data_IF_493211832765
#
_entry.id   IF_493211832765
#
_cell.length_a   1.000
_cell.length_b   1.000
_cell.length_c   1.000
_cell.angle_alpha   90.00
_cell.angle_beta   90.00
_cell.angle_gamma   90.00
#
_symmetry.space_group_name_H-M   'P 1'
#
loop_
_entity.id
_entity.type
_entity.pdbx_description
1 polymer ?
#
# COMPACT_ATOMS: atom_id res chain seq x y z
N UNK A 1 -27.09 -17.78 -3.56
CA UNK A 1 -26.71 -16.50 -4.74
C UNK A 1 -25.86 -17.16 -5.33
N UNK A 2 -25.90 -17.24 -7.05
CA UNK A 2 -25.27 -18.02 -7.92
C UNK A 2 -24.20 -16.88 -8.52
N UNK A 3 -23.39 -17.18 -9.27
CA UNK A 3 -22.25 -16.19 -9.80
C UNK A 3 -22.38 -15.99 -11.08
N UNK A 4 -22.32 -15.10 -12.11
CA UNK A 4 -23.02 -14.82 -13.53
C UNK A 4 -21.39 -15.30 -14.26
N UNK A 5 -20.09 -15.47 -13.69
CA UNK A 5 -19.10 -15.50 -13.68
C UNK A 5 -18.23 -16.95 -13.36
N UNK A 6 -17.74 -17.83 -14.03
CA UNK A 6 -17.03 -18.91 -13.97
C UNK A 6 -16.26 -19.14 -12.97
N UNK A 7 -16.08 -19.73 -11.84
CA UNK A 7 -14.95 -19.60 -11.16
C UNK A 7 -13.95 -20.85 -11.42
N UNK A 8 -12.27 -20.29 -11.14
CA UNK A 8 -11.71 -20.84 -11.99
C UNK A 8 -10.65 -22.32 -11.08
N UNK A 9 -11.33 -22.60 -10.19
CA UNK A 9 -11.28 -23.46 -9.28
C UNK A 9 -12.46 -24.66 -10.04
N UNK A 10 -11.58 -25.68 -10.40
CA UNK A 10 -12.51 -26.65 -10.71
C UNK A 10 -13.05 -27.75 -10.08
N UNK A 11 -12.78 -27.84 -8.55
CA UNK A 11 -13.28 -28.15 -7.52
C UNK A 11 -12.45 -29.47 -7.77
N UNK A 12 -13.07 -30.77 -6.37
CA UNK A 12 -12.32 -31.71 -5.84
C UNK A 12 -13.58 -32.98 -6.59
N UNK A 13 -12.90 -33.51 -7.67
CA UNK A 13 -13.61 -34.89 -8.06
C UNK A 13 -14.44 -35.92 -7.26
N UNK A 14 -14.22 -35.72 -5.96
CA UNK A 14 -14.69 -36.58 -4.61
C UNK A 14 -15.56 -35.71 -3.73
N UNK A 15 -15.52 -34.75 -4.35
CA UNK A 15 -16.84 -33.27 -3.59
C UNK A 15 -17.59 -32.89 -4.71
N UNK A 16 -18.96 -33.73 -4.47
CA UNK A 16 -19.76 -32.64 -6.02
C UNK A 16 -20.01 -31.56 -6.17
N UNK A 17 -20.00 -31.06 -4.57
CA UNK A 17 -20.64 -29.63 -4.19
C UNK A 17 -19.47 -28.64 -5.09
N UNK A 18 -18.65 -29.45 -4.57
CA UNK A 18 -17.01 -27.94 -4.60
C UNK A 18 -16.89 -28.09 -6.89
N UNK A 19 -17.64 -29.44 -7.22
CA UNK A 19 -17.70 -29.34 -8.78
C UNK A 19 -18.91 -27.97 -9.54
N UNK A 20 -19.27 -27.32 -8.56
CA UNK A 20 -20.18 -26.32 -9.08
C UNK A 20 -19.88 -24.75 -9.31
N UNK A 21 -19.36 -24.91 -10.34
CA UNK A 21 -18.73 -23.44 -11.01
C UNK A 21 -19.18 -22.37 -10.77
N UNK A 22 -20.29 -22.34 -10.70
CA UNK A 22 -21.04 -21.22 -10.59
C UNK A 22 -22.11 -20.71 -9.30
N UNK A 23 -21.38 -21.37 -7.87
CA UNK A 23 -21.67 -21.47 -6.65
C UNK A 23 -21.00 -21.04 -5.49
N UNK A 24 -21.17 -20.07 -4.69
CA UNK A 24 -20.76 -19.25 -3.78
C UNK A 24 -20.51 -20.41 -2.33
N UNK A 25 -19.25 -20.57 -2.07
CA UNK A 25 -19.01 -21.32 -0.75
C UNK A 25 -20.08 -22.51 -0.49
N UNK A 26 -20.14 -22.97 -1.68
CA UNK A 26 -21.01 -24.64 -1.72
C UNK A 26 -22.53 -24.39 -1.57
N UNK A 27 -23.01 -23.00 -1.62
CA UNK A 27 -24.25 -22.43 -1.17
C UNK A 27 -24.59 -22.00 0.12
N UNK A 28 -23.04 -21.79 0.84
CA UNK A 28 -23.54 -21.99 2.10
C UNK A 28 -22.79 -20.20 3.03
N UNK A 29 -23.21 -19.36 2.33
CA UNK A 29 -22.30 -18.08 2.39
C UNK A 29 -22.65 -17.39 3.64
N UNK A 30 -23.32 -18.09 4.67
CA UNK A 30 -23.02 -17.40 5.88
C UNK A 30 -22.03 -17.73 6.84
N UNK A 31 -21.89 -19.30 6.86
CA UNK A 31 -20.80 -19.72 7.31
C UNK A 31 -19.39 -19.87 6.53
N UNK A 32 -19.74 -20.00 5.47
CA UNK A 32 -18.36 -20.39 4.79
C UNK A 32 -17.94 -18.91 4.23
N UNK A 33 -16.83 -18.70 4.62
CA UNK A 33 -16.15 -17.81 3.75
C UNK A 33 -15.17 -17.66 2.46
N UNK A 34 -15.37 -17.32 1.67
CA UNK A 34 -14.65 -17.19 0.16
C UNK A 34 -12.86 -17.43 1.14
N UNK A 35 -12.25 -18.46 0.90
CA UNK A 35 -11.06 -18.46 1.19
C UNK A 35 -9.76 -18.01 0.00
N UNK A 36 -10.13 -17.68 -0.97
CA UNK A 36 -9.82 -17.31 -2.25
C UNK A 36 -9.95 -15.92 -2.62
N UNK A 37 -10.91 -15.45 -2.20
CA UNK A 37 -11.25 -13.84 -1.61
C UNK A 37 -10.83 -12.83 -1.90
N UNK A 38 -10.78 -12.06 -3.01
CA UNK A 38 -10.16 -10.72 -3.11
C UNK A 38 -10.53 -9.98 -2.11
N UNK A 39 -10.24 -9.38 -0.75
CA UNK A 39 -11.19 -8.59 -0.70
C UNK A 39 -11.04 -7.04 -1.53
N UNK A 40 -12.01 -6.55 -1.35
CA UNK A 40 -12.41 -5.30 -2.65
C UNK A 40 -12.68 -4.42 -1.55
N UNK A 41 -12.11 -2.63 -2.43
CA UNK A 41 -12.44 -1.69 -2.16
C UNK A 41 -13.88 -1.24 -2.28
N UNK A 42 -14.25 -1.13 -1.88
CA UNK A 42 -15.80 -0.09 -2.14
C UNK A 42 -15.96 1.35 -2.02
N UNK A 43 -17.09 1.62 -2.23
CA UNK A 43 -17.14 3.32 -1.82
C UNK A 43 -17.12 3.76 -0.84
N UNK A 44 -17.81 3.03 0.19
CA UNK A 44 -17.36 3.17 1.60
C UNK A 44 -15.84 3.35 2.24
N UNK A 45 -15.42 2.76 1.33
CA UNK A 45 -13.71 2.70 2.19
C UNK A 45 -13.40 4.43 1.56
N UNK A 46 -13.46 4.73 0.39
CA UNK A 46 -13.60 5.67 -0.18
C UNK A 46 -13.85 7.11 0.87
N UNK A 47 -15.08 6.91 0.93
CA UNK A 47 -15.78 7.46 1.97
C UNK A 47 -15.28 7.72 3.64
N UNK A 48 -15.09 6.80 3.72
CA UNK A 48 -14.46 6.74 5.06
C UNK A 48 -13.07 7.43 5.10
N UNK A 49 -11.98 6.84 4.17
CA UNK A 49 -10.54 7.66 4.07
C UNK A 49 -10.64 9.36 3.86
N UNK A 50 -11.98 9.28 3.31
CA UNK A 50 -12.42 11.22 3.04
C UNK A 50 -11.61 11.47 1.86
N UNK A 51 -11.30 10.38 0.46
CA UNK A 51 -10.70 11.15 -0.39
C UNK A 51 -11.58 11.54 -1.18
N UNK A 52 -12.03 13.00 -1.33
CA UNK A 52 -13.36 13.59 -1.74
C UNK A 52 -12.92 13.18 -3.81
N UNK A 53 -11.64 13.41 -4.45
CA UNK A 53 -11.97 13.14 -5.82
C UNK A 53 -10.68 12.19 -6.40
N UNK A 54 -10.75 11.58 -7.03
CA UNK A 54 -10.26 10.08 -7.86
C UNK A 54 -8.68 11.27 -8.37
N UNK A 55 -7.67 10.49 -8.84
CA UNK A 55 -6.66 10.92 -9.60
C UNK A 55 -6.82 11.75 -10.98
N UNK A 56 -8.03 12.13 -11.46
CA UNK A 56 -8.11 12.75 -12.57
C UNK A 56 -9.14 14.33 -11.56
N UNK A 57 -9.06 14.13 -10.87
CA UNK A 57 -9.68 15.45 -9.72
C UNK A 57 -11.00 14.91 -9.85
N UNK A 58 -12.20 14.44 -10.08
CA UNK A 58 -13.17 14.39 -10.48
C UNK A 58 -13.96 13.70 -9.38
N UNK A 59 -15.04 13.00 -9.23
CA UNK A 59 -15.70 12.30 -8.74
C UNK A 59 -15.60 10.69 -8.85
N UNK A 60 -15.52 10.31 -7.30
CA UNK A 60 -15.77 8.75 -8.06
C UNK A 60 -16.96 8.14 -8.17
N UNK A 61 -17.00 6.97 -8.88
CA UNK A 61 -17.31 6.55 -9.87
C UNK A 61 -17.18 4.74 -9.46
N UNK A 62 -18.49 3.62 -10.31
CA UNK A 62 -17.98 2.70 -9.58
C UNK A 62 -17.43 1.82 -10.91
N UNK A 63 -17.07 2.46 -11.81
CA UNK A 63 -15.89 2.48 -12.70
C UNK A 63 -14.58 2.45 -12.43
N UNK A 64 -14.06 3.57 -11.20
CA UNK A 64 -13.33 3.90 -10.78
C UNK A 64 -12.72 2.83 -9.73
N UNK A 65 -13.80 2.63 -8.66
CA UNK A 65 -13.67 1.38 -7.89
C UNK A 65 -13.16 -0.11 -8.56
N UNK A 66 -14.11 -0.38 -9.71
CA UNK A 66 -13.84 -1.65 -10.14
C UNK A 66 -12.28 -1.36 -10.80
N UNK A 67 -12.08 -0.86 -11.53
CA UNK A 67 -10.76 -0.40 -12.09
C UNK A 67 -9.39 -0.46 -10.69
N UNK A 68 -9.73 -0.23 -9.76
CA UNK A 68 -8.64 -0.49 -8.59
C UNK A 68 -8.62 -1.82 -8.25
N UNK A 69 -9.73 -2.23 -7.46
CA UNK A 69 -9.52 -3.83 -7.68
C UNK A 69 -9.20 -4.45 -8.61
N UNK A 70 -9.73 -3.97 -9.83
CA UNK A 70 -8.99 -5.30 -11.34
C UNK A 70 -7.31 -4.79 -11.28
N UNK A 71 -6.77 -3.66 -10.73
CA UNK A 71 -5.39 -4.04 -10.64
C UNK A 71 -4.65 -4.49 -9.23
N UNK A 72 -5.23 -4.06 -7.77
CA UNK A 72 -5.03 -4.68 -6.93
C UNK A 72 -5.26 -6.31 -6.99
N UNK A 73 -6.02 -6.91 -7.97
CA UNK A 73 -5.96 -7.97 -8.34
C UNK A 73 -4.52 -8.54 -9.33
N UNK A 74 -4.55 -8.03 -10.42
CA UNK A 74 -3.15 -8.12 -10.74
C UNK A 74 -1.90 -8.18 -10.46
N UNK A 75 -1.51 -6.90 -9.32
CA UNK A 75 -0.72 -6.99 -8.62
C UNK A 75 -0.44 -8.11 -7.17
N UNK A 76 -1.57 -9.03 -7.18
CA UNK A 76 -1.67 -10.12 -5.94
C UNK A 76 -1.93 -9.41 -4.75
N UNK A 77 -2.60 -8.26 -4.56
CA UNK A 77 -2.80 -7.59 -3.40
C UNK A 77 -4.52 -7.77 -2.85
N UNK A 78 -4.14 -9.17 -2.06
CA UNK A 78 -5.63 -9.80 -1.90
C UNK A 78 -5.82 -9.78 -0.91
N UNK A 79 -5.21 -9.40 0.45
CA UNK A 79 -5.46 -9.10 1.97
C UNK A 79 -6.25 -8.29 2.32
N UNK A 80 -7.53 -8.31 2.87
CA UNK A 80 -7.63 -7.11 4.02
C UNK A 80 -6.54 -6.23 4.74
N UNK A 81 -5.63 -6.75 5.42
CA UNK A 81 -4.63 -6.14 5.97
C UNK A 81 -3.85 -5.72 5.17
N UNK A 82 -3.43 -5.77 4.25
CA UNK A 82 -2.40 -5.54 2.96
C UNK A 82 -3.46 -3.91 2.53
N UNK A 83 -4.61 -4.12 1.81
CA UNK A 83 -4.66 -3.03 1.52
C UNK A 83 -5.39 -1.99 2.35
N UNK A 84 -5.64 -2.43 3.57
CA UNK A 84 -5.67 -1.21 4.44
C UNK A 84 -4.50 -0.32 4.91
N UNK A 85 -3.41 -1.10 4.76
CA UNK A 85 -2.39 -0.72 5.25
C UNK A 85 -1.71 -0.15 3.51
N UNK A 86 -1.83 -0.30 2.66
CA UNK A 86 -1.69 0.38 1.64
C UNK A 86 -2.30 1.88 1.62
N UNK A 87 -3.43 1.82 1.59
CA UNK A 87 -4.37 2.31 1.82
C UNK A 87 -4.22 3.83 3.08
N UNK A 88 -3.46 3.38 3.76
CA UNK A 88 -3.26 4.39 4.61
C UNK A 88 -1.68 5.09 4.46
N UNK A 89 -0.91 4.52 3.94
CA UNK A 89 0.37 4.95 2.87
C UNK A 89 -0.18 6.04 2.03
N UNK A 90 -0.84 5.69 0.78
CA UNK A 90 -1.20 6.19 -0.38
C UNK A 90 -2.25 7.58 0.21
N UNK A 91 -2.58 7.52 1.42
CA UNK A 91 -3.32 8.78 2.15
C UNK A 91 -2.60 9.54 2.64
N UNK A 92 -1.49 9.01 3.00
CA UNK A 92 -0.48 10.12 3.58
C UNK A 92 0.39 10.94 2.08
N UNK A 93 0.73 9.85 1.82
CA UNK A 93 2.18 10.30 0.55
C UNK A 93 1.00 11.38 -0.70
N UNK A 94 0.11 10.65 -1.01
CA UNK A 94 -0.83 11.71 -1.91
C UNK A 94 -1.60 13.05 -1.48
N UNK A 95 -2.08 13.37 0.20
CA UNK A 95 -2.21 14.01 0.92
C UNK A 95 -4.16 13.57 0.63
N UNK A 96 -4.93 12.91 0.61
CA UNK A 96 -6.01 11.99 1.15
C UNK A 96 -5.85 12.20 -0.26
N UNK A 97 -5.59 11.61 -1.26
CA UNK A 97 -5.80 11.28 -2.41
C UNK A 97 -5.84 12.72 -4.05
N UNK A 98 -5.37 13.89 -3.22
CA UNK A 98 -5.50 15.39 -3.58
C UNK A 98 -4.41 15.73 -4.34
N UNK A 99 -2.73 14.75 -4.08
CA UNK A 99 -1.83 15.09 -4.63
C UNK A 99 -1.26 14.22 -5.47
N UNK A 100 -1.46 14.17 -6.68
CA UNK A 100 -1.22 12.99 -7.43
C UNK A 100 0.69 13.49 -8.19
N UNK A 101 1.08 15.07 -7.82
CA UNK A 101 2.17 14.97 -8.14
C UNK A 101 2.89 15.88 -7.02
N UNK A 102 4.23 15.38 -7.06
CA UNK A 102 4.56 16.26 -5.52
C UNK A 102 4.81 17.65 -6.06
N UNK A 103 4.34 18.88 -5.11
CA UNK A 103 4.74 19.98 -5.01
C UNK A 103 6.26 20.17 -4.64
N UNK A 104 7.23 20.73 -5.45
CA UNK A 104 8.30 21.95 -5.49
C UNK A 104 8.90 22.01 -6.81
N UNK A 105 9.91 23.27 -6.75
CA UNK A 105 10.43 23.88 -7.75
C UNK A 105 11.89 23.16 -8.55
N UNK A 106 12.14 23.41 -9.01
CA UNK A 106 13.58 22.96 -9.52
C UNK A 106 14.46 22.99 -8.75
N UNK A 107 14.72 23.64 -7.53
CA UNK A 107 15.83 24.07 -6.84
C UNK A 107 15.28 22.85 -5.26
N UNK A 108 14.31 22.70 -5.01
CA UNK A 108 13.87 21.94 -4.10
C UNK A 108 13.70 20.06 -4.75
N UNK A 109 13.63 19.84 -5.75
CA UNK A 109 13.92 18.56 -6.64
C UNK A 109 15.29 18.64 -6.78
N UNK A 110 16.14 19.35 -7.00
CA UNK A 110 17.19 19.30 -7.07
C UNK A 110 18.22 18.58 -5.60
N UNK A 111 17.86 20.05 -4.51
CA UNK A 111 18.13 19.04 -3.35
C UNK A 111 18.18 17.76 -2.60
N UNK A 112 17.17 17.26 -3.27
CA UNK A 112 16.64 16.01 -3.09
C UNK A 112 16.85 14.84 -4.11
N UNK A 113 17.66 15.38 -5.02
CA UNK A 113 18.13 14.12 -6.05
C UNK A 113 17.40 13.78 -7.06
N UNK A 114 16.30 15.18 -7.08
CA UNK A 114 15.66 14.64 -8.54
C UNK A 114 15.48 15.38 -9.49
N UNK A 115 14.23 15.83 -10.45
CA UNK A 115 13.99 16.74 -11.43
C UNK A 115 12.52 17.16 -10.85
N UNK A 116 11.92 17.76 -11.43
CA UNK A 116 10.80 18.48 -12.04
C UNK A 116 9.73 17.39 -12.39
N UNK A 117 10.60 16.20 -13.65
CA UNK A 117 10.41 15.81 -14.38
C UNK A 117 9.93 14.44 -14.12
N UNK A 118 10.94 14.31 -12.68
CA UNK A 118 11.01 12.62 -11.86
C UNK A 118 10.97 12.86 -10.42
N UNK A 119 10.00 13.71 -9.74
CA UNK A 119 9.18 13.92 -8.58
C UNK A 119 8.31 13.30 -8.39
N UNK A 120 8.12 12.74 -6.97
CA UNK A 120 6.87 12.09 -6.75
C UNK A 120 5.91 12.29 -7.71
N UNK A 121 5.22 10.77 -7.87
CA UNK A 121 3.97 10.91 -8.87
C UNK A 121 2.96 9.33 -8.13
N UNK A 122 1.44 9.65 -8.74
CA UNK A 122 0.54 8.91 -8.42
C UNK A 122 0.11 8.71 -6.35
N UNK A 123 -0.34 7.93 -6.45
CA UNK A 123 -0.99 7.65 -4.57
C UNK A 123 0.18 7.59 -4.03
N UNK A 124 1.48 6.84 -4.44
CA UNK A 124 1.99 7.09 -3.20
C UNK A 124 3.54 7.62 -3.27
N UNK A 125 3.49 8.79 -4.23
CA UNK A 125 4.72 9.41 -4.97
C UNK A 125 5.70 8.58 -5.45
N UNK A 126 5.71 7.72 -6.22
CA UNK A 126 7.07 7.07 -6.48
C UNK A 126 8.30 8.03 -7.59
N UNK A 127 9.29 8.35 -7.10
CA UNK A 127 10.22 9.31 -7.77
C UNK A 127 11.53 8.60 -8.20
N UNK A 128 12.16 9.19 -9.42
CA UNK A 128 13.35 9.24 -10.02
C UNK A 128 13.66 7.66 -10.36
N UNK A 129 14.76 6.56 -10.22
CA UNK A 129 14.44 5.78 -11.10
C UNK A 129 13.18 4.62 -11.04
N UNK A 130 12.58 4.82 -9.30
CA UNK A 130 11.15 3.60 -9.64
C UNK A 130 9.91 3.98 -10.46
N UNK A 131 10.24 5.22 -10.95
CA UNK A 131 9.36 5.68 -12.09
C UNK A 131 10.15 5.26 -13.37
N UNK A 132 11.06 4.88 -13.74
CA UNK A 132 11.60 3.97 -15.01
C UNK A 132 11.36 2.38 -14.63
N UNK A 133 11.42 2.21 -13.76
CA UNK A 133 11.51 0.49 -12.98
C UNK A 133 10.05 0.12 -13.53
N UNK A 134 8.65 1.31 -12.57
CA UNK A 134 7.22 0.87 -12.83
C UNK A 134 7.69 1.00 -14.59
N UNK A 135 7.82 1.93 -15.52
CA UNK A 135 6.69 1.97 -16.79
C UNK A 135 7.74 0.94 -17.30
N UNK A 136 8.90 0.45 -17.00
CA UNK A 136 9.35 -0.39 -17.95
C UNK A 136 8.88 -2.04 -17.80
N UNK A 137 8.58 -1.69 -16.26
CA UNK A 137 7.60 -3.36 -15.71
C UNK A 137 6.62 -3.11 -16.48
N UNK A 138 5.14 -2.50 -16.32
CA UNK A 138 3.92 -2.38 -17.67
C UNK A 138 4.36 -1.79 -18.83
N UNK A 139 5.67 -2.30 -19.39
CA UNK A 139 5.99 -2.40 -20.68
C UNK A 139 5.75 -0.51 -21.30
N UNK A 140 5.81 0.36 -20.48
CA UNK A 140 5.10 1.71 -21.27
C UNK A 140 6.68 2.39 -21.28
N UNK A 141 6.89 3.04 -22.63
CA UNK A 141 7.76 4.10 -23.15
C UNK A 141 7.70 5.36 -22.09
N UNK A 142 9.27 5.24 -21.48
CA UNK A 142 9.10 6.61 -20.67
C UNK A 142 8.79 8.15 -21.37
N UNK A 143 8.04 8.89 -21.44
CA UNK A 143 8.28 10.35 -21.71
C UNK A 143 9.42 11.20 -20.39
N UNK A 144 9.60 12.02 -21.06
CA UNK A 144 10.74 13.16 -20.46
C UNK A 144 10.11 13.43 -19.40
N UNK A 145 8.64 13.99 -18.88
CA UNK A 145 8.22 13.81 -18.09
C UNK A 145 7.42 13.12 -17.27
N UNK A 146 7.97 11.72 -16.51
CA UNK A 146 7.48 10.84 -15.71
C UNK A 146 6.17 11.60 -14.99
N UNK A 147 6.73 11.80 -13.79
CA UNK A 147 5.68 12.34 -13.10
C UNK A 147 4.26 12.43 -13.93
N UNK A 148 4.30 13.56 -14.95
CA UNK A 148 2.96 14.29 -15.57
C UNK A 148 2.22 12.67 -16.04
N UNK A 149 3.37 11.80 -16.71
CA UNK A 149 2.47 10.68 -17.53
C UNK A 149 1.70 9.07 -16.45
N UNK A 150 2.82 9.16 -15.05
CA UNK A 150 2.04 8.62 -14.10
C UNK A 150 0.98 8.77 -13.47
N UNK A 151 1.32 10.26 -12.83
CA UNK A 151 0.13 10.93 -11.87
C UNK A 151 -1.08 11.03 -12.51
N UNK A 152 -1.38 11.39 -14.17
CA UNK A 152 -2.11 11.12 -15.08
C UNK A 152 -3.01 9.83 -15.66
N UNK A 153 -2.25 8.70 -15.69
CA UNK A 153 -1.95 7.36 -16.66
C UNK A 153 -2.54 6.88 -15.81
N UNK A 154 -1.39 6.53 -14.26
CA UNK A 154 -1.45 5.07 -13.93
C UNK A 154 -0.74 5.32 -12.40
N UNK A 155 -1.63 6.65 -12.04
CA UNK A 155 -1.63 6.66 -10.34
C UNK A 155 -2.06 6.01 -9.21
N UNK A 156 -3.16 5.10 -9.66
CA UNK A 156 -3.33 3.48 -8.99
C UNK A 156 -2.33 2.68 -9.17
N UNK A 157 -1.92 2.12 -10.57
CA UNK A 157 -0.98 1.22 -10.56
C UNK A 157 -0.06 1.27 -10.07
N UNK A 158 1.04 2.43 -10.43
CA UNK A 158 1.81 2.96 -9.21
C UNK A 158 2.14 2.66 -8.28
N UNK A 159 0.66 2.60 -7.49
CA UNK A 159 0.83 2.34 -6.13
C UNK A 159 0.98 0.90 -5.55
N UNK A 160 0.13 -0.06 -6.32
CA UNK A 160 -0.22 -1.40 -6.59
C UNK A 160 1.15 -1.83 -6.80
N UNK A 161 2.22 -1.59 -7.83
CA UNK A 161 3.36 -1.95 -8.37
C UNK A 161 4.45 -1.71 -6.62
N UNK A 162 4.79 -0.73 -6.38
CA UNK A 162 5.24 -0.28 -5.27
C UNK A 162 4.99 -1.20 -4.51
N UNK A 163 3.35 -1.05 -3.52
CA UNK A 163 2.95 -2.46 -2.58
C UNK A 163 3.20 -3.50 -3.11
N UNK A 164 2.87 -4.07 -4.21
CA UNK A 164 3.05 -5.62 -4.41
C UNK A 164 3.99 -5.91 -4.94
N UNK A 165 4.87 -5.35 -5.99
CA UNK A 165 5.78 -5.89 -6.63
C UNK A 165 7.48 -5.55 -6.23
N UNK A 166 7.30 -4.02 -5.94
CA UNK A 166 8.62 -3.61 -5.92
C UNK A 166 9.43 -4.11 -4.04
N UNK A 167 10.45 -4.86 -4.77
CA UNK A 167 11.50 -5.14 -3.61
C UNK A 167 12.40 -3.90 -2.65
N UNK A 168 11.74 -3.76 -1.31
CA UNK A 168 12.56 -3.15 -0.42
C UNK A 168 12.85 -3.92 0.57
N UNK A 169 14.07 -4.22 0.77
CA UNK A 169 14.72 -5.12 1.92
C UNK A 169 14.28 -6.60 1.24
N UNK A 170 14.70 -7.02 0.68
CA UNK A 170 13.99 -8.27 0.16
C UNK A 170 12.93 -8.86 -0.11
N UNK A 171 11.84 -8.31 0.23
CA UNK A 171 10.49 -8.61 0.05
C UNK A 171 9.33 -7.24 -0.40
N UNK A 172 8.08 -7.23 -1.21
CA UNK A 172 7.29 -6.60 -1.30
C UNK A 172 6.19 -6.40 0.11
N UNK A 173 6.11 -4.91 0.21
CA UNK A 173 5.40 -4.99 1.59
C UNK A 173 3.83 -5.16 1.30
N UNK A 174 3.48 -5.97 0.24
CA UNK A 174 1.66 -7.03 0.52
C UNK A 174 2.85 -8.02 1.23
N UNK A 175 3.44 -8.87 0.98
CA UNK A 175 4.05 -9.93 1.43
C UNK A 175 4.65 -9.52 2.77
N UNK A 176 5.52 -8.48 3.05
CA UNK A 176 5.44 -8.18 4.72
C UNK A 176 4.31 -8.27 5.38
N UNK A 177 3.08 -7.31 5.00
CA UNK A 177 2.29 -7.28 5.47
C UNK A 177 1.27 -8.50 6.02
N UNK A 178 1.60 -9.43 4.64
CA UNK A 178 0.57 -10.62 4.90
C UNK A 178 0.88 -11.81 5.62
N UNK A 179 2.70 -11.75 6.42
CA UNK A 179 3.15 -12.56 7.17
C UNK A 179 3.14 -11.54 8.23
N UNK A 180 3.29 -10.34 8.70
CA UNK A 180 3.65 -10.03 9.49
C UNK A 180 2.24 -9.18 10.59
N UNK A 181 1.01 -9.30 9.79
CA UNK A 181 -0.17 -8.32 10.28
C UNK A 181 -0.35 -7.42 9.94
N UNK A 182 -1.22 -6.38 10.36
CA UNK A 182 -1.58 -4.95 10.39
C UNK A 182 -1.96 -4.10 11.24
N UNK A 183 -0.33 -4.47 12.97
CA UNK A 183 -0.75 -3.63 13.65
C UNK A 183 0.39 -2.30 13.22
N UNK A 184 0.12 -1.33 14.51
CA UNK A 184 1.24 -0.34 13.95
C UNK A 184 2.61 -0.24 14.04
N UNK A 185 2.93 -1.30 14.69
CA UNK A 185 4.66 -1.75 14.40
C UNK A 185 4.76 -2.20 13.17
N UNK A 186 4.21 -2.97 12.70
CA UNK A 186 3.89 -3.06 11.37
C UNK A 186 4.20 -2.48 9.99
N UNK A 187 2.94 -1.59 10.76
CA UNK A 187 2.82 -0.24 9.73
C UNK A 187 4.09 0.50 9.57
N UNK A 188 4.67 0.47 11.23
CA UNK A 188 6.09 1.47 10.97
C UNK A 188 6.68 0.83 10.37
N UNK A 189 7.34 -0.21 10.37
CA UNK A 189 8.48 -1.03 9.67
C UNK A 189 8.17 -1.06 8.24
N UNK A 190 6.88 -0.68 7.26
CA UNK A 190 6.57 -0.46 6.12
C UNK A 190 6.78 1.11 5.75
N UNK A 191 6.25 1.69 6.90
CA UNK A 191 6.85 3.67 6.22
C UNK A 191 8.77 3.60 6.38
N UNK A 192 9.38 2.77 6.97
CA UNK A 192 10.89 3.11 7.01
C UNK A 192 11.23 2.56 5.43
N UNK A 193 10.63 1.30 5.09
CA UNK A 193 10.65 0.52 3.86
C UNK A 193 10.10 1.54 2.43
N UNK A 194 9.63 2.36 2.86
CA UNK A 194 8.97 3.20 1.56
C UNK A 194 9.39 4.72 1.83
N UNK A 195 10.19 5.50 3.06
CA UNK A 195 10.88 6.27 2.58
C UNK A 195 12.57 6.19 3.39
N UNK A 196 12.97 4.83 3.38
CA UNK A 196 14.35 4.94 3.66
C UNK A 196 14.31 4.35 5.27
N UNK A 197 15.59 3.45 5.28
CA UNK A 197 16.27 3.64 6.86
C UNK A 197 16.82 5.06 7.35
N UNK A 198 16.60 4.84 8.90
CA UNK A 198 17.17 6.15 9.29
C UNK A 198 18.96 6.06 9.20
N UNK A 199 19.29 5.34 9.39
CA UNK A 199 20.46 4.50 9.48
C UNK A 199 21.20 3.72 8.27
N UNK A 200 22.17 4.31 7.77
CA UNK A 200 23.03 3.34 7.01
C UNK A 200 24.08 1.94 7.69
N UNK A 201 24.29 1.14 7.03
CA UNK A 201 25.19 0.12 7.36
C UNK A 201 26.26 0.48 7.66
N UNK A 202 26.91 0.59 8.61
CA UNK A 202 27.84 1.32 9.08
C UNK A 202 27.74 1.58 10.72
N UNK A 203 26.94 2.98 10.77
CA UNK A 203 26.40 3.95 11.94
C UNK A 203 26.04 3.12 13.20
N UNK A 204 26.65 3.47 14.17
CA UNK A 204 26.47 3.09 15.55
C UNK A 204 25.45 2.26 16.00
N UNK A 205 24.12 2.91 15.29
CA UNK A 205 23.07 2.52 16.01
C UNK A 205 21.99 1.73 14.78
N UNK A 206 22.65 1.56 13.70
CA UNK A 206 22.12 0.31 12.60
C UNK A 206 21.73 -1.12 13.13
N UNK A 207 22.96 -1.77 13.52
CA UNK A 207 22.63 -3.18 13.99
C UNK A 207 21.13 -3.30 15.40
N UNK A 208 21.27 -2.32 16.36
CA UNK A 208 20.49 -2.04 17.00
C UNK A 208 19.26 -1.50 17.04
N UNK A 209 19.11 -0.84 15.61
CA UNK A 209 17.80 -0.19 14.94
C UNK A 209 17.09 -1.28 14.24
N UNK A 210 18.31 -1.96 13.12
CA UNK A 210 17.71 -3.54 13.07
C UNK A 210 17.40 -4.81 14.09
N UNK A 211 17.46 -4.98 15.63
CA UNK A 211 17.55 -5.99 16.12
C UNK A 211 15.77 -5.49 17.11
N UNK A 212 15.96 -4.23 16.84
CA UNK A 212 14.45 -3.56 17.80
C UNK A 212 13.20 -3.66 17.15
N UNK A 213 13.68 -3.48 15.03
CA UNK A 213 12.55 -3.30 14.15
C UNK A 213 12.13 -4.81 13.88
N UNK A 214 12.87 -5.85 14.48
CA UNK A 214 12.76 -7.26 14.12
C UNK A 214 11.86 -7.75 15.14
N UNK A 215 12.27 -7.17 16.62
CA UNK A 215 11.82 -7.19 18.11
C UNK A 215 10.00 -6.81 17.95
N UNK A 216 9.98 -5.64 17.84
CA UNK A 216 8.84 -5.15 16.88
C UNK A 216 7.78 -5.98 16.15
N UNK A 217 8.45 -6.21 15.00
CA UNK A 217 7.59 -6.91 14.19
C UNK A 217 7.09 -8.80 14.90
N UNK A 218 8.18 -9.06 15.55
CA UNK A 218 7.79 -10.16 16.34
C UNK A 218 6.54 -10.00 17.66
N UNK A 219 6.83 -9.05 18.20
CA UNK A 219 5.91 -8.47 19.01
C UNK A 219 6.33 -8.16 20.12
N UNK A 220 7.32 -8.85 20.80
CA UNK A 220 8.94 -8.97 21.67
C UNK A 220 8.84 -7.54 22.53
N UNK A 221 8.86 -6.81 21.89
CA UNK A 221 8.82 -5.21 22.08
C UNK A 221 7.57 -4.54 22.20
N UNK A 222 7.77 -3.07 22.43
CA UNK A 222 6.85 -2.22 22.46
C UNK A 222 7.33 -1.52 22.21
N UNK A 223 6.62 -0.06 21.52
CA UNK A 223 7.18 1.34 21.10
C UNK A 223 6.08 2.44 21.69
N UNK A 224 6.57 3.46 21.97
CA UNK A 224 6.03 4.70 22.27
C UNK A 224 6.51 6.00 20.79
N UNK A 225 5.62 6.62 20.84
CA UNK A 225 6.13 7.80 19.81
C UNK A 225 5.91 9.10 19.73
N UNK A 226 6.74 10.15 18.87
CA UNK A 226 6.30 11.58 18.88
C UNK A 226 6.47 11.53 17.56
N UNK A 227 6.32 13.33 17.55
CA UNK A 227 5.96 13.31 15.88
C UNK A 227 7.56 13.19 15.19
N UNK A 228 8.90 13.19 16.14
CA UNK A 228 10.25 13.56 15.84
C UNK A 228 10.49 11.66 15.56
N UNK A 229 10.95 11.07 16.57
CA UNK A 229 11.38 9.80 17.68
C UNK A 229 10.22 8.80 17.75
N UNK A 230 10.95 8.09 17.44
CA UNK A 230 10.26 6.50 17.86
C UNK A 230 11.71 5.43 19.46
N UNK A 231 10.54 5.53 20.42
CA UNK A 231 11.47 4.76 21.52
C UNK A 231 10.97 3.15 21.56
N UNK A 232 11.81 2.83 21.27
CA UNK A 232 11.72 1.14 21.57
C UNK A 232 12.66 0.86 22.93
N UNK A 233 12.19 0.90 24.44
CA UNK A 233 13.00 0.24 25.70
C UNK A 233 13.14 1.84 25.16
N UNK A 234 14.37 2.22 26.21
CA UNK A 234 14.91 3.49 26.24
C UNK A 234 15.52 4.16 25.13
N UNK A 235 15.28 3.79 23.86
CA UNK A 235 16.39 3.37 22.76
C UNK A 235 15.64 4.78 22.04
N UNK A 236 15.95 5.77 21.55
CA UNK A 236 15.52 6.92 20.39
C UNK A 236 16.35 6.59 18.76
N UNK A 237 14.90 6.75 18.37
CA UNK A 237 15.41 6.37 16.72
C UNK A 237 14.67 7.28 16.09
N UNK A 238 15.39 8.03 14.74
CA UNK A 238 14.36 9.01 14.19
C UNK A 238 12.99 8.15 13.13
N UNK A 239 12.14 8.83 13.69
CA UNK A 239 10.75 8.20 12.95
C UNK A 239 10.70 8.46 11.39
N UNK A 240 9.62 8.14 10.95
CA UNK A 240 10.02 7.98 9.38
C UNK A 240 9.45 9.65 9.39
N UNK A 241 9.73 10.09 8.31
CA UNK A 241 8.76 11.31 7.69
C UNK A 241 7.69 11.70 7.96
N UNK A 242 7.16 12.50 8.35
CA UNK A 242 5.29 13.13 9.40
C UNK A 242 4.89 11.98 9.45
N UNK A 243 5.66 11.35 10.29
CA UNK A 243 4.88 9.98 11.77
C UNK A 243 4.03 10.30 12.08
N UNK A 244 3.32 11.45 12.61
CA UNK A 244 2.14 11.87 13.14
C UNK A 244 1.08 11.98 12.51
N UNK A 245 1.61 12.15 11.27
CA UNK A 245 0.21 12.41 9.60
C UNK A 245 0.19 10.95 10.05
N UNK A 246 1.00 10.21 9.22
CA UNK A 246 1.05 8.34 9.09
C UNK A 246 0.64 7.86 9.83
N UNK A 247 0.71 8.10 11.04
CA UNK A 247 -0.22 7.23 11.84
C UNK A 247 -1.62 7.74 12.26
N UNK A 248 -1.99 8.72 12.08
CA UNK A 248 -3.31 9.40 11.67
C UNK A 248 -4.07 8.45 10.75
N UNK A 249 -3.52 8.26 9.47
CA UNK A 249 -3.69 7.50 8.23
C UNK A 249 -3.86 5.97 8.75
N UNK A 250 -2.54 5.58 9.64
CA UNK A 250 -3.07 4.25 9.69
C UNK A 250 -4.30 3.80 10.59
N UNK A 251 -4.66 5.18 11.74
CA UNK A 251 -6.04 5.31 12.51
C UNK A 251 -6.80 5.06 11.99
N UNK A 252 -7.62 5.90 11.10
CA UNK A 252 -8.27 6.06 9.83
C UNK A 252 -8.51 4.46 8.91
N UNK A 253 -7.51 4.35 8.32
CA UNK A 253 -7.71 3.00 7.68
C UNK A 253 -8.28 2.23 8.45
N UNK A 254 -7.54 1.67 10.04
CA UNK A 254 -8.42 0.86 10.76
C UNK A 254 -9.74 1.35 11.01
N UNK A 255 -10.19 1.87 11.48
CA UNK A 255 -11.50 2.22 11.40
C UNK A 255 -12.37 2.01 10.63
N UNK A 256 -11.87 2.59 9.10
CA UNK A 256 -13.03 1.79 7.73
C UNK A 256 -12.47 0.76 7.54
N UNK A 257 -11.40 0.19 7.92
CA UNK A 257 -12.03 -1.43 7.17
C UNK A 257 -11.98 -2.10 8.31
N UNK A 258 -11.99 -1.81 9.33
CA UNK A 258 -11.97 -2.62 10.76
C UNK A 258 -12.97 -2.24 11.47
N UNK A 259 -13.96 -1.38 11.94
CA UNK A 259 -14.60 -0.64 12.74
C UNK A 259 -13.45 -0.32 14.09
N UNK A 260 -12.25 -0.30 14.05
CA UNK A 260 -11.73 -0.02 15.63
C UNK A 260 -11.14 1.37 15.63
#
# INVERSE_FOLDING_TARGET
GRFITRDTYTGESNEPLSLHLYTYCANDGVNAWDPSGHYKIKMKHINGMKWKKNWKGRKWTKKNISMMNALLKKYGIKKKKSIALMMATCDQESGQGRIMQEEGDDNYCRSHGYTVYTKGAGYIQITGNDQLDFLSYIGVKPKTNRTEQISKKYAWEAACWEWGICQKGGHSMNKYVSDHGKSISVFLITQYYINGWPYSKGDKKYEQFNSDMISLRKKTKKFSYNRKKIVVDNMKYRAPSRWSERSKSYEKAMKVFYGK
#
